data_IF_293350329917
#
_entry.id   IF_293350329917
#
_cell.length_a   1.000
_cell.length_b   1.000
_cell.length_c   1.000
_cell.angle_alpha   90.00
_cell.angle_beta   90.00
_cell.angle_gamma   90.00
#
_symmetry.space_group_name_H-M   'P 1'
#
loop_
_entity.id
_entity.type
_entity.pdbx_description
1 polymer ?
#
# COMPACT_ATOMS: atom_id res chain seq x y z
N UNK A 1 13.59 -11.01 -13.50
CA UNK A 1 13.46 -10.11 -12.07
C UNK A 1 14.61 -9.71 -11.34
N UNK A 2 13.66 -8.20 -11.61
CA UNK A 2 14.85 -7.26 -11.32
C UNK A 2 14.64 -6.64 -9.84
N UNK A 3 15.74 -6.57 -8.89
CA UNK A 3 15.62 -6.47 -7.69
C UNK A 3 16.85 -5.42 -7.57
N UNK A 4 15.92 -4.31 -7.38
CA UNK A 4 16.35 -2.73 -6.76
C UNK A 4 16.65 -2.73 -5.73
N UNK A 5 17.32 -2.34 -4.71
CA UNK A 5 17.96 -2.53 -2.89
C UNK A 5 18.22 -0.99 -2.80
N UNK A 6 17.48 -0.20 -1.69
CA UNK A 6 18.04 0.78 -1.05
C UNK A 6 18.49 0.48 0.71
N UNK A 7 19.24 1.16 1.10
CA UNK A 7 19.60 1.10 2.80
C UNK A 7 18.47 2.12 3.03
N UNK A 8 17.58 2.47 2.80
CA UNK A 8 16.49 3.27 3.50
C UNK A 8 15.42 2.42 3.68
N UNK A 9 14.09 3.27 3.91
CA UNK A 9 12.86 2.93 3.51
C UNK A 9 12.35 3.84 3.22
N UNK A 10 12.76 5.52 3.22
CA UNK A 10 11.98 6.71 3.00
C UNK A 10 11.48 6.83 1.30
N UNK A 11 10.30 7.49 1.34
CA UNK A 11 9.04 7.96 0.30
C UNK A 11 10.45 8.03 -0.85
N UNK A 12 11.66 8.72 -0.60
CA UNK A 12 12.85 9.24 -1.90
C UNK A 12 13.50 8.03 -2.64
N UNK A 13 13.16 6.88 -2.12
CA UNK A 13 13.91 5.67 -2.65
C UNK A 13 13.01 5.50 -4.36
N UNK A 14 11.91 5.86 -4.30
CA UNK A 14 10.70 5.61 -5.34
C UNK A 14 11.72 6.46 -6.40
N UNK A 15 12.02 6.95 -6.22
CA UNK A 15 12.12 8.20 -7.30
C UNK A 15 13.00 7.50 -8.59
N UNK A 16 13.94 6.50 -8.19
CA UNK A 16 14.62 5.93 -8.88
C UNK A 16 14.17 4.60 -8.99
N UNK A 17 13.23 4.07 -8.91
CA UNK A 17 12.86 3.01 -8.89
C UNK A 17 11.50 2.93 -10.05
N UNK A 18 10.51 3.67 -9.36
CA UNK A 18 9.48 4.52 -10.50
C UNK A 18 8.80 5.03 -11.93
N UNK A 19 10.29 5.94 -12.20
CA UNK A 19 10.04 6.49 -12.83
C UNK A 19 9.52 6.18 -14.06
N UNK A 20 8.66 6.56 -15.03
CA UNK A 20 8.09 6.31 -16.22
C UNK A 20 7.30 4.79 -16.15
N UNK A 21 6.73 4.44 -14.75
CA UNK A 21 5.69 3.21 -14.69
C UNK A 21 4.70 3.79 -15.01
N UNK A 22 4.26 3.00 -15.53
CA UNK A 22 2.13 2.87 -15.99
C UNK A 22 1.86 1.93 -15.43
N UNK A 23 0.81 1.73 -14.55
CA UNK A 23 0.28 0.82 -14.39
C UNK A 23 -0.37 0.29 -13.19
N UNK A 24 -0.54 -0.87 -12.54
CA UNK A 24 -0.34 -1.48 -11.62
C UNK A 24 0.41 -1.61 -10.66
N UNK A 25 0.43 -0.73 -9.55
CA UNK A 25 1.50 -0.98 -8.70
C UNK A 25 0.82 -1.93 -7.20
N UNK A 26 0.95 -2.55 -6.97
CA UNK A 26 0.96 -3.58 -5.96
C UNK A 26 1.89 -3.49 -4.38
N UNK A 27 1.48 -3.07 -3.45
CA UNK A 27 2.28 -2.43 -2.17
C UNK A 27 2.18 -3.76 -0.98
N UNK A 28 2.97 -3.36 -0.60
CA UNK A 28 2.62 -4.34 1.22
C UNK A 28 1.94 -3.61 2.15
N UNK A 29 1.40 -1.98 1.78
CA UNK A 29 0.79 -1.63 2.66
C UNK A 29 1.22 -0.47 3.39
N UNK A 30 3.13 -0.35 3.51
CA UNK A 30 3.75 0.41 3.71
C UNK A 30 3.95 1.99 3.43
N UNK A 31 3.30 2.94 4.23
CA UNK A 31 2.96 4.15 4.36
C UNK A 31 4.04 4.99 3.22
N UNK A 32 4.79 4.89 2.85
CA UNK A 32 5.90 5.48 2.27
C UNK A 32 5.64 5.34 0.65
N UNK A 33 4.91 4.65 0.06
CA UNK A 33 3.93 4.28 -0.97
C UNK A 33 3.28 5.55 -1.43
N UNK A 34 1.80 5.58 -0.92
CA UNK A 34 1.14 6.82 -0.56
C UNK A 34 1.76 8.13 -0.52
N UNK A 35 2.38 8.17 0.35
CA UNK A 35 3.15 9.57 0.70
C UNK A 35 4.17 10.26 -0.54
N UNK A 36 4.72 9.37 -1.12
CA UNK A 36 5.69 9.40 -2.23
C UNK A 36 4.90 9.95 -3.43
N UNK A 37 3.23 8.88 -3.82
CA UNK A 37 2.66 9.09 -4.81
C UNK A 37 1.51 10.61 -4.33
N UNK A 38 1.81 11.21 -3.30
CA UNK A 38 0.78 11.94 -3.23
C UNK A 38 1.57 13.60 -3.04
N UNK A 39 2.77 13.24 -3.44
CA UNK A 39 4.11 14.49 -3.64
C UNK A 39 3.86 14.98 -4.95
N UNK A 40 3.55 16.37 -4.83
CA UNK A 40 2.94 16.79 -6.01
C UNK A 40 4.44 17.14 -7.29
N UNK A 41 5.72 16.13 -6.77
CA UNK A 41 6.32 16.36 -7.60
C UNK A 41 6.39 14.96 -8.18
N UNK A 42 5.28 14.03 -8.26
CA UNK A 42 5.40 12.95 -8.73
C UNK A 42 3.67 12.90 -9.19
N UNK A 43 3.36 13.90 -9.86
CA UNK A 43 1.80 13.98 -10.28
C UNK A 43 1.56 13.30 -11.08
N UNK A 44 2.43 13.23 -12.25
CA UNK A 44 2.52 12.24 -13.55
C UNK A 44 2.44 11.27 -13.02
N UNK A 45 3.20 10.35 -11.95
CA UNK A 45 3.09 8.84 -11.81
C UNK A 45 1.80 8.65 -11.33
N UNK A 46 1.31 9.11 -10.37
CA UNK A 46 0.18 9.12 -9.59
C UNK A 46 -1.03 9.52 -10.71
N UNK A 47 -0.83 10.19 -11.65
CA UNK A 47 -2.18 9.75 -13.16
C UNK A 47 -2.15 8.38 -14.05
N UNK A 48 -0.90 7.66 -13.98
CA UNK A 48 -0.34 6.95 -15.15
C UNK A 48 -0.54 5.34 -13.55
N UNK A 49 -0.26 5.44 -12.18
CA UNK A 49 -0.19 4.38 -11.29
C UNK A 49 -1.78 4.23 -10.71
N UNK A 50 -2.16 2.77 -10.84
CA UNK A 50 -3.10 2.71 -10.31
C UNK A 50 -2.72 1.50 -8.81
N UNK A 51 -2.64 2.12 -7.71
CA UNK A 51 -2.07 1.80 -6.70
C UNK A 51 -3.00 0.74 -5.93
N UNK A 52 -2.48 -0.47 -5.81
CA UNK A 52 -3.51 -1.42 -5.06
C UNK A 52 -2.77 -2.04 -3.99
N UNK A 53 -3.25 -1.99 -2.89
CA UNK A 53 -2.44 -2.79 -1.46
C UNK A 53 -2.37 -4.50 -1.27
N UNK A 54 -1.37 -4.93 -1.05
CA UNK A 54 -1.65 -6.38 -0.89
C UNK A 54 -2.57 -7.07 -0.40
N UNK A 55 -3.36 -8.23 -1.11
CA UNK A 55 -4.02 -9.13 -0.17
C UNK A 55 -3.89 -9.81 0.98
N UNK A 56 -2.82 -10.66 0.37
CA UNK A 56 -2.00 -11.54 1.58
C UNK A 56 -1.44 -10.74 2.64
N UNK A 57 -0.88 -9.48 2.57
CA UNK A 57 -0.78 -8.94 3.74
C UNK A 57 -1.86 -8.10 4.14
N UNK A 58 -3.03 -7.88 4.03
CA UNK A 58 -4.51 -7.27 4.33
C UNK A 58 -4.93 -8.11 5.45
N UNK A 59 -4.99 -9.77 4.65
CA UNK A 59 -5.17 -11.05 5.93
C UNK A 59 -4.88 -11.14 7.11
N UNK A 60 -3.49 -10.81 7.50
CA UNK A 60 -2.69 -11.01 8.29
C UNK A 60 -3.18 -10.59 9.34
N UNK A 61 -3.64 -8.86 9.12
CA UNK A 61 -4.15 -8.31 10.50
C UNK A 61 -5.53 -8.17 10.63
N UNK A 62 -6.16 -8.79 9.46
CA UNK A 62 -7.94 -9.58 10.32
C UNK A 62 -7.18 -10.28 11.89
N UNK A 63 -7.20 -9.65 13.11
CA UNK A 63 -7.50 -10.45 14.06
C UNK A 63 -9.31 -10.45 14.17
N UNK A 64 -9.61 -11.92 14.61
CA UNK A 64 -10.61 -12.54 15.46
C UNK A 64 -11.87 -12.17 15.51
N UNK A 65 -12.43 -11.92 15.10
CA UNK A 65 -13.86 -10.99 15.32
C UNK A 65 -14.64 -12.40 16.63
N UNK A 66 -14.33 -11.55 17.70
CA UNK A 66 -15.03 -12.65 19.15
C UNK A 66 -16.56 -12.94 18.35
N UNK A 67 -16.80 -14.04 18.80
CA UNK A 67 -18.14 -15.01 18.48
C UNK A 67 -19.12 -13.97 19.11
N UNK A 68 -20.17 -13.86 18.68
CA UNK A 68 -20.59 -13.22 19.01
C UNK A 68 -21.41 -13.03 20.56
N UNK A 69 -21.03 -12.13 21.44
CA UNK A 69 -21.44 -12.38 23.01
C UNK A 69 -23.15 -11.82 23.18
N UNK A 70 -23.87 -12.95 23.25
CA UNK A 70 -25.47 -13.38 23.36
C UNK A 70 -26.24 -12.39 22.61
N UNK A 71 -27.36 -13.19 22.07
CA UNK A 71 -28.18 -11.71 21.48
C UNK A 71 -28.71 -11.21 22.65
N UNK A 72 -29.25 -9.81 22.48
CA UNK A 72 -29.49 -8.85 23.08
C UNK A 72 -31.31 -9.38 23.18
N UNK A 73 -32.14 -10.15 24.58
CA UNK A 73 -33.08 -10.05 24.57
C UNK A 73 -34.16 -8.98 24.32
N UNK A 74 -35.07 -8.76 23.36
CA UNK A 74 -35.85 -7.49 23.20
C UNK A 74 -36.97 -7.57 23.81
N UNK A 75 -37.45 -7.07 25.36
CA UNK A 75 -38.21 -7.30 25.76
C UNK A 75 -39.18 -5.96 25.69
#
# INVERSE_FOLDING_TARGET
MLFEWHASRAATCFDSMLPDYAGLLQTDGYGAYPAWLNDKKHAEEKAAIIHAACWAHARRKFKEVPPATRPRKIS
#
